data_IF_317725936782
#
_entry.id   IF_317725936782
#
_cell.length_a   1.000
_cell.length_b   1.000
_cell.length_c   1.000
_cell.angle_alpha   90.00
_cell.angle_beta   90.00
_cell.angle_gamma   90.00
#
_symmetry.space_group_name_H-M   'P 1'
#
loop_
_entity.id
_entity.type
_entity.pdbx_description
1 polymer ?
#
# COMPACT_ATOMS: atom_id res chain seq x y z
N UNK A 1 33.24 -39.96 22.81
CA UNK A 1 32.66 -41.21 23.14
C UNK A 1 31.13 -40.84 23.27
N UNK A 2 30.12 -40.98 21.99
CA UNK A 2 30.06 -41.41 21.02
C UNK A 2 29.41 -40.59 19.93
N UNK A 3 29.79 -40.14 18.43
CA UNK A 3 28.90 -40.64 17.34
C UNK A 3 27.83 -41.11 17.36
N UNK A 4 26.98 -40.90 16.06
CA UNK A 4 26.87 -41.23 14.82
C UNK A 4 25.49 -40.15 14.86
N UNK A 5 25.72 -39.24 13.72
CA UNK A 5 25.23 -38.99 12.25
C UNK A 5 24.08 -39.84 11.33
N UNK A 6 23.29 -39.02 10.94
CA UNK A 6 22.26 -39.16 10.01
C UNK A 6 21.60 -37.78 9.59
N UNK A 7 21.74 -37.77 8.03
CA UNK A 7 20.91 -37.33 6.76
C UNK A 7 19.74 -37.08 7.45
N UNK A 8 18.99 -35.36 6.92
CA UNK A 8 19.38 -36.07 5.30
C UNK A 8 17.85 -36.33 4.18
N UNK A 9 16.30 -35.19 4.36
CA UNK A 9 15.51 -35.39 3.33
C UNK A 9 15.16 -34.04 2.95
N UNK A 10 15.56 -34.26 1.66
CA UNK A 10 14.90 -33.66 0.33
C UNK A 10 13.65 -33.71 0.09
N UNK A 11 12.72 -33.03 0.01
CA UNK A 11 11.23 -33.38 -0.25
C UNK A 11 11.58 -34.06 -2.22
N UNK A 12 10.83 -35.08 -2.54
CA UNK A 12 10.88 -34.99 -3.75
C UNK A 12 9.32 -34.86 -4.78
N UNK A 13 9.37 -33.14 -4.92
CA UNK A 13 8.60 -32.98 -6.35
C UNK A 13 8.68 -33.41 -7.17
N UNK A 14 8.36 -34.73 -7.12
CA UNK A 14 8.21 -35.55 -9.16
C UNK A 14 6.77 -35.56 -8.93
N UNK A 15 6.44 -34.16 -10.69
CA UNK A 15 5.22 -34.38 -11.17
C UNK A 15 5.05 -35.80 -11.90
N UNK A 16 4.02 -36.36 -12.35
CA UNK A 16 3.80 -37.68 -13.30
C UNK A 16 4.07 -37.00 -15.15
N UNK A 17 3.83 -38.18 -15.73
CA UNK A 17 4.47 -37.68 -16.90
C UNK A 17 2.92 -37.98 -17.37
N UNK A 18 2.31 -37.08 -18.34
CA UNK A 18 1.54 -37.00 -19.21
C UNK A 18 1.16 -38.08 -20.03
N UNK A 19 0.24 -38.80 -20.20
CA UNK A 19 0.06 -40.17 -20.83
C UNK A 19 -0.56 -39.95 -21.97
N UNK A 20 1.02 -40.61 -23.13
CA UNK A 20 0.61 -40.61 -24.65
C UNK A 20 -0.56 -41.79 -25.24
N UNK A 21 -2.04 -41.34 -24.95
CA UNK A 21 -2.67 -41.94 -25.54
C UNK A 21 -3.08 -41.95 -27.11
N UNK A 22 -2.98 -42.83 -27.84
CA UNK A 22 -2.85 -43.07 -29.13
C UNK A 22 -4.40 -43.03 -29.90
N UNK A 23 -4.86 -42.61 -31.04
CA UNK A 23 -5.48 -42.50 -32.19
C UNK A 23 -4.89 -42.92 -33.38
N UNK A 24 -5.35 -43.64 -34.02
CA UNK A 24 -4.19 -44.26 -35.34
C UNK A 24 -5.80 -43.92 -36.69
N UNK A 25 -5.27 -43.97 -37.59
CA UNK A 25 -6.18 -43.45 -38.89
C UNK A 25 -5.78 -42.29 -39.67
N UNK A 26 -5.26 -42.35 -40.72
CA UNK A 26 -5.36 -42.84 -42.11
C UNK A 26 -5.66 -42.10 -43.65
N UNK A 27 -4.83 -42.31 -44.23
CA UNK A 27 -4.53 -42.07 -45.68
C UNK A 27 -5.57 -40.76 -46.02
N UNK A 28 -5.05 -39.81 -47.07
CA UNK A 28 -5.48 -39.22 -48.24
C UNK A 28 -5.37 -37.68 -48.37
N UNK A 29 -4.48 -37.54 -49.86
CA UNK A 29 -4.30 -36.36 -50.10
C UNK A 29 -4.91 -35.49 -50.55
N UNK A 30 -4.77 -34.02 -50.34
CA UNK A 30 -5.43 -32.88 -51.09
C UNK A 30 -4.41 -31.76 -50.75
N UNK A 31 -4.04 -31.26 -52.02
CA UNK A 31 -3.16 -29.60 -51.78
C UNK A 31 -4.64 -28.59 -51.24
N UNK A 32 -4.24 -27.69 -50.59
CA UNK A 32 -4.98 -26.53 -50.81
C UNK A 32 -3.98 -25.93 -49.81
N UNK A 33 -3.92 -24.04 -50.28
CA UNK A 33 -3.39 -23.09 -49.36
C UNK A 33 -3.94 -22.74 -48.25
N UNK A 34 -3.05 -21.99 -47.20
CA UNK A 34 -3.68 -21.25 -45.93
C UNK A 34 -2.30 -21.39 -45.16
N UNK A 35 -1.38 -20.66 -44.99
CA UNK A 35 -0.12 -20.80 -43.93
C UNK A 35 -0.96 -19.59 -43.03
N UNK A 36 -1.46 -19.79 -42.50
CA UNK A 36 -2.12 -18.93 -40.91
C UNK A 36 -0.73 -19.97 -40.28
N UNK A 37 0.46 -18.61 -40.01
CA UNK A 37 1.30 -19.07 -38.81
C UNK A 37 1.14 -19.14 -37.37
N UNK A 38 0.81 -20.05 -37.03
CA UNK A 38 0.40 -19.89 -35.52
C UNK A 38 1.71 -19.97 -34.78
N UNK A 39 2.13 -18.86 -34.94
CA UNK A 39 3.49 -18.25 -33.99
C UNK A 39 3.89 -17.98 -32.76
N UNK A 40 4.04 -19.52 -32.16
CA UNK A 40 4.33 -20.30 -30.92
C UNK A 40 5.06 -19.06 -30.13
N UNK A 41 4.70 -19.14 -28.70
CA UNK A 41 5.39 -17.70 -28.41
C UNK A 41 6.75 -17.91 -27.76
N UNK A 42 7.82 -17.22 -27.48
CA UNK A 42 9.37 -17.20 -27.94
C UNK A 42 9.15 -17.96 -26.65
N UNK A 43 10.46 -18.66 -26.62
CA UNK A 43 10.15 -19.42 -24.93
C UNK A 43 11.88 -18.75 -24.36
N UNK A 44 12.53 -18.37 -25.43
CA UNK A 44 13.73 -17.88 -24.50
C UNK A 44 13.80 -15.88 -25.12
N UNK A 45 14.48 -15.32 -24.35
CA UNK A 45 15.28 -14.29 -24.43
C UNK A 45 15.68 -13.36 -26.11
N UNK A 46 16.40 -14.32 -26.44
CA UNK A 46 16.50 -14.17 -28.11
C UNK A 46 15.40 -13.96 -28.74
N UNK A 47 14.15 -15.11 -28.58
CA UNK A 47 13.35 -15.02 -29.37
C UNK A 47 12.21 -13.74 -29.15
N UNK A 48 12.12 -13.33 -27.63
CA UNK A 48 12.13 -11.94 -27.56
C UNK A 48 12.06 -10.67 -28.18
N UNK A 49 13.71 -10.61 -28.29
CA UNK A 49 14.26 -9.69 -28.84
C UNK A 49 13.88 -9.54 -30.48
N UNK A 50 13.98 -11.00 -30.93
CA UNK A 50 13.71 -11.18 -32.27
C UNK A 50 12.28 -10.90 -32.62
N UNK A 51 11.14 -10.89 -31.94
CA UNK A 51 9.89 -10.57 -31.98
C UNK A 51 9.64 -9.09 -32.00
N UNK A 52 10.24 -8.44 -31.39
CA UNK A 52 10.80 -7.03 -30.89
C UNK A 52 11.02 -6.59 -32.13
N UNK A 53 11.93 -7.02 -32.96
CA UNK A 53 12.70 -6.52 -33.88
C UNK A 53 11.90 -6.28 -35.03
N UNK A 54 11.02 -7.30 -35.05
CA UNK A 54 10.11 -7.94 -36.45
C UNK A 54 9.07 -6.95 -36.26
N UNK A 55 8.55 -7.14 -35.03
CA UNK A 55 7.47 -5.56 -35.13
C UNK A 55 7.93 -4.72 -34.83
N UNK A 56 8.99 -3.64 -34.35
CA UNK A 56 9.49 -2.18 -34.51
C UNK A 56 10.04 -2.18 -36.26
N UNK A 57 10.14 -3.33 -36.99
CA UNK A 57 10.54 -2.80 -38.11
C UNK A 57 9.77 -2.63 -39.36
N UNK A 58 8.38 -2.47 -39.21
CA UNK A 58 7.11 -1.75 -39.86
C UNK A 58 7.50 -0.09 -39.53
N UNK A 59 7.83 0.46 -40.74
CA UNK A 59 7.82 2.02 -41.11
C UNK A 59 7.20 2.97 -39.99
N UNK A 60 8.05 4.43 -39.86
CA UNK A 60 7.83 5.21 -39.19
C UNK A 60 6.37 5.55 -38.92
N UNK A 61 6.24 5.02 -37.43
CA UNK A 61 4.80 5.11 -36.99
C UNK A 61 4.57 6.32 -37.66
N UNK A 62 2.74 6.85 -38.23
CA UNK A 62 2.53 7.68 -38.75
C UNK A 62 1.96 8.80 -37.27
N UNK A 63 2.27 10.21 -37.36
CA UNK A 63 2.50 10.71 -36.15
C UNK A 63 1.08 10.57 -35.59
N UNK A 64 1.44 10.74 -34.54
CA UNK A 64 -0.09 10.04 -33.84
C UNK A 64 -1.48 10.80 -34.25
N UNK A 65 -2.51 10.41 -34.54
CA UNK A 65 -3.64 10.79 -35.03
C UNK A 65 -4.23 11.51 -33.75
N UNK A 66 -4.36 12.35 -33.88
CA UNK A 66 -4.99 13.49 -32.75
C UNK A 66 -6.47 12.59 -31.95
N UNK A 67 -6.54 12.10 -30.86
CA UNK A 67 -7.94 11.16 -30.64
C UNK A 67 -9.04 12.19 -30.92
N UNK A 68 -9.92 11.44 -31.73
CA UNK A 68 -11.30 11.63 -31.66
C UNK A 68 -11.79 12.58 -30.26
N UNK A 69 -12.50 13.58 -30.36
CA UNK A 69 -13.03 14.33 -29.49
C UNK A 69 -13.78 13.50 -28.25
N UNK A 70 -14.59 12.31 -28.74
CA UNK A 70 -15.29 11.49 -27.91
C UNK A 70 -14.39 10.20 -27.08
N UNK A 71 -13.49 9.83 -27.49
CA UNK A 71 -12.06 8.89 -27.19
C UNK A 71 -11.91 9.82 -26.31
N UNK A 72 -11.26 11.17 -26.34
CA UNK A 72 -10.63 12.37 -25.62
C UNK A 72 -11.41 12.35 -24.22
N UNK A 73 -13.02 12.22 -24.72
CA UNK A 73 -14.14 12.67 -23.36
C UNK A 73 -13.99 10.94 -22.45
N UNK A 74 -14.37 10.34 -23.59
CA UNK A 74 -14.37 8.74 -22.26
C UNK A 74 -12.72 8.72 -21.49
N UNK A 75 -11.52 8.79 -22.01
CA UNK A 75 -10.47 8.83 -21.62
C UNK A 75 -10.25 9.73 -20.36
N UNK A 76 -10.87 11.15 -20.53
CA UNK A 76 -10.81 12.25 -19.50
C UNK A 76 -11.58 11.78 -17.97
N UNK A 77 -13.06 11.47 -18.91
CA UNK A 77 -13.73 10.30 -17.51
C UNK A 77 -13.51 9.67 -17.05
N UNK A 78 -12.78 8.62 -17.38
CA UNK A 78 -11.86 7.28 -17.13
C UNK A 78 -10.85 7.75 -16.40
N UNK A 79 -10.33 8.63 -16.39
CA UNK A 79 -9.39 9.06 -15.56
C UNK A 79 -9.50 9.85 -14.48
N UNK A 80 -10.99 10.88 -14.74
CA UNK A 80 -11.54 11.36 -13.36
C UNK A 80 -12.21 10.30 -12.63
N UNK A 81 -12.64 9.03 -13.04
CA UNK A 81 -13.15 8.20 -12.33
C UNK A 81 -11.83 7.51 -11.14
N UNK A 82 -11.13 7.04 -12.47
CA UNK A 82 -9.81 6.53 -11.38
C UNK A 82 -9.31 7.43 -10.25
N UNK A 83 -9.18 8.71 -10.11
CA UNK A 83 -8.83 9.55 -9.07
C UNK A 83 -9.89 9.99 -8.38
N UNK A 84 -10.98 9.75 -8.60
CA UNK A 84 -11.84 10.29 -7.50
C UNK A 84 -12.16 9.57 -6.25
N UNK A 85 -11.57 8.61 -6.02
CA UNK A 85 -11.43 7.80 -5.40
C UNK A 85 -10.23 8.13 -4.01
N UNK A 86 -8.75 8.46 -4.73
CA UNK A 86 -7.69 9.84 -3.74
C UNK A 86 -8.18 10.95 -3.65
N UNK A 87 -8.91 11.56 -4.49
CA UNK A 87 -9.43 13.09 -3.77
C UNK A 87 -9.98 12.89 -2.82
N UNK A 88 -10.97 12.04 -2.87
CA UNK A 88 -12.22 11.63 -1.51
C UNK A 88 -11.34 11.27 -0.35
N UNK A 89 -10.57 10.54 -0.37
CA UNK A 89 -9.34 9.66 0.84
C UNK A 89 -8.57 11.10 1.49
N UNK A 90 -8.03 12.26 0.42
CA UNK A 90 -7.85 13.36 0.96
C UNK A 90 -8.42 14.49 1.15
N UNK A 91 -9.70 14.83 0.83
CA UNK A 91 -10.40 15.76 1.53
C UNK A 91 -11.18 14.48 2.88
N UNK A 92 -11.45 13.13 3.12
CA UNK A 92 -11.38 12.81 4.46
C UNK A 92 -10.26 13.42 5.43
N UNK A 93 -9.28 13.36 5.38
CA UNK A 93 -7.89 13.43 6.08
C UNK A 93 -7.50 14.85 5.98
N UNK A 94 -7.90 15.46 5.29
CA UNK A 94 -8.09 16.99 5.63
C UNK A 94 -9.09 17.52 6.98
N UNK A 95 -10.40 16.87 6.59
CA UNK A 95 -11.55 17.41 7.59
C UNK A 95 -11.21 16.28 9.07
N UNK A 96 -10.63 15.22 8.89
CA UNK A 96 -10.16 14.44 10.72
C UNK A 96 -9.03 15.51 10.93
N UNK A 97 -7.83 16.21 10.09
CA UNK A 97 -6.88 16.96 10.52
C UNK A 97 -7.49 18.36 11.35
N UNK A 98 -8.25 18.79 10.64
CA UNK A 98 -8.89 20.04 11.00
C UNK A 98 -9.86 19.98 12.69
N UNK A 99 -10.41 19.02 12.98
CA UNK A 99 -10.91 18.01 14.24
C UNK A 99 -10.09 18.38 14.98
N UNK A 100 -9.23 17.25 14.87
CA UNK A 100 -7.43 17.08 15.32
C UNK A 100 -7.15 18.58 15.67
N UNK A 101 -7.38 19.83 14.53
CA UNK A 101 -6.62 20.86 15.42
C UNK A 101 -7.29 21.97 15.92
N UNK A 102 -8.45 21.42 15.95
CA UNK A 102 -9.27 22.59 17.01
C UNK A 102 -8.32 22.53 18.74
N UNK A 103 -8.76 23.56 19.14
CA UNK A 103 -8.04 23.89 20.18
C UNK A 103 -9.32 22.30 21.31
N UNK A 104 -8.82 22.05 22.66
CA UNK A 104 -9.47 21.33 23.13
C UNK A 104 -10.51 22.12 24.51
N UNK A 105 -11.72 22.47 24.21
CA UNK A 105 -12.63 23.27 24.98
C UNK A 105 -11.80 23.23 26.59
N UNK A 106 -11.65 24.60 27.08
CA UNK A 106 -11.12 24.74 28.08
C UNK A 106 -11.97 24.24 29.59
N UNK A 107 -13.20 25.26 29.24
CA UNK A 107 -14.43 24.90 30.01
C UNK A 107 -15.40 24.64 29.55
N UNK A 108 -15.48 22.93 29.32
CA UNK A 108 -16.50 22.04 28.29
C UNK A 108 -17.37 21.35 29.56
N UNK A 109 -18.28 21.16 30.08
CA UNK A 109 -19.05 20.02 31.05
C UNK A 109 -18.62 18.58 30.58
N UNK A 110 -18.53 17.85 31.71
CA UNK A 110 -17.52 16.54 31.07
C UNK A 110 -18.35 15.45 30.53
N UNK A 111 -19.73 16.04 30.14
CA UNK A 111 -20.09 15.41 28.75
C UNK A 111 -19.89 15.76 27.56
N UNK A 112 -19.35 16.82 27.31
CA UNK A 112 -18.96 17.93 26.44
C UNK A 112 -17.43 17.67 25.95
N UNK A 113 -16.49 17.37 27.02
CA UNK A 113 -15.14 17.17 27.18
C UNK A 113 -15.71 15.30 26.76
N UNK A 114 -16.13 14.62 26.90
CA UNK A 114 -16.18 13.04 26.74
C UNK A 114 -16.92 13.05 25.07
N UNK A 115 -17.85 13.64 24.42
CA UNK A 115 -18.00 14.12 22.98
C UNK A 115 -16.71 14.64 22.17
N UNK A 116 -16.29 15.66 22.69
CA UNK A 116 -14.95 16.03 22.24
C UNK A 116 -13.81 14.89 21.56
N UNK A 117 -13.73 14.60 22.82
CA UNK A 117 -12.68 13.15 23.10
C UNK A 117 -12.98 12.33 22.11
N UNK A 118 -14.53 11.63 21.87
CA UNK A 118 -14.93 10.60 21.11
C UNK A 118 -14.69 10.93 19.74
N UNK A 119 -15.28 12.26 19.37
CA UNK A 119 -14.95 12.73 17.91
C UNK A 119 -13.38 12.66 17.22
N UNK A 120 -12.44 13.16 18.13
CA UNK A 120 -10.95 12.95 18.31
C UNK A 120 -10.48 11.64 18.01
N UNK A 121 -11.05 10.81 18.81
CA UNK A 121 -10.59 9.44 18.83
C UNK A 121 -11.18 8.38 17.56
N UNK A 122 -12.77 9.10 16.87
CA UNK A 122 -13.07 8.57 15.65
C UNK A 122 -11.89 9.11 14.18
N UNK A 123 -11.42 10.46 14.68
CA UNK A 123 -11.10 10.91 13.27
C UNK A 123 -9.81 10.44 13.41
N UNK A 124 -8.97 10.35 14.58
CA UNK A 124 -7.35 9.38 14.63
C UNK A 124 -7.54 7.75 13.83
N UNK A 125 -8.96 6.83 14.31
CA UNK A 125 -9.18 5.94 13.74
C UNK A 125 -8.89 5.76 12.12
N UNK A 126 -9.80 6.88 11.50
CA UNK A 126 -10.54 7.14 10.07
C UNK A 126 -8.96 7.41 9.70
N UNK A 127 -7.87 8.07 10.69
CA UNK A 127 -6.76 8.30 9.55
C UNK A 127 -6.18 7.41 9.18
N UNK A 128 -6.08 6.44 10.52
CA UNK A 128 -5.13 5.14 10.30
C UNK A 128 -5.65 4.45 9.54
N UNK A 129 -7.21 4.24 9.12
CA UNK A 129 -7.54 3.25 8.04
C UNK A 129 -6.89 4.10 6.59
N UNK A 130 -7.52 5.33 6.41
CA UNK A 130 -6.47 5.81 5.08
C UNK A 130 -4.94 5.59 4.78
N UNK A 131 -4.17 6.09 6.15
CA UNK A 131 -2.63 5.22 5.99
C UNK A 131 -2.29 4.35 5.92
N UNK A 132 -3.05 3.17 6.08
CA UNK A 132 -2.62 2.13 5.50
C UNK A 132 -2.39 2.10 4.03
N UNK A 133 -2.65 2.78 3.34
CA UNK A 133 -2.54 3.11 1.90
C UNK A 133 -1.12 3.78 2.32
N UNK A 134 0.17 3.46 1.74
CA UNK A 134 1.42 4.18 1.70
C UNK A 134 1.49 6.01 0.87
N UNK A 135 0.27 5.72 -0.47
CA UNK A 135 0.28 7.46 -0.66
C UNK A 135 -0.36 8.13 0.20
N UNK A 136 -1.52 7.71 1.14
CA UNK A 136 -2.05 8.56 1.80
C UNK A 136 -1.42 8.71 3.13
N UNK A 137 -0.48 8.01 3.55
CA UNK A 137 0.70 8.52 4.65
C UNK A 137 1.50 8.93 4.16
N UNK A 138 1.82 9.19 3.19
CA UNK A 138 3.04 10.12 2.61
C UNK A 138 1.97 11.16 2.65
N UNK A 139 0.91 11.40 1.94
CA UNK A 139 0.05 12.62 1.70
C UNK A 139 -0.16 13.42 3.45
N UNK A 140 -0.88 12.40 4.33
CA UNK A 140 -0.57 12.58 6.11
C UNK A 140 0.71 13.75 6.44
N UNK A 141 1.85 13.01 6.13
CA UNK A 141 3.22 13.63 6.59
C UNK A 141 3.18 14.99 5.54
N UNK A 142 2.96 15.44 4.69
CA UNK A 142 2.76 16.98 3.46
C UNK A 142 1.88 17.40 4.53
N UNK A 143 0.52 17.69 4.79
CA UNK A 143 -0.86 18.04 5.32
C UNK A 143 0.34 18.34 6.80
N UNK A 144 1.46 17.85 6.93
CA UNK A 144 1.70 18.04 8.82
C UNK A 144 1.05 16.94 9.49
N UNK A 145 0.44 16.36 9.60
CA UNK A 145 -0.59 15.48 10.21
C UNK A 145 0.37 14.98 11.19
N UNK A 146 2.03 14.72 10.91
CA UNK A 146 2.71 14.05 11.61
C UNK A 146 3.82 15.08 12.68
N UNK A 147 3.24 16.35 13.06
CA UNK A 147 3.69 17.66 13.48
C UNK A 147 2.46 17.35 14.08
N UNK A 148 1.36 17.23 14.34
CA UNK A 148 0.19 17.14 15.25
C UNK A 148 0.39 15.87 16.33
N UNK A 149 0.11 14.74 15.45
CA UNK A 149 0.78 13.71 16.57
C UNK A 149 1.91 13.37 17.40
N UNK A 150 3.00 14.19 16.88
CA UNK A 150 4.20 14.12 17.84
C UNK A 150 4.03 15.21 18.90
N UNK A 151 3.29 16.45 18.39
CA UNK A 151 3.38 17.51 18.89
C UNK A 151 2.44 17.98 20.20
N UNK A 152 1.27 16.96 20.18
CA UNK A 152 -0.33 17.23 20.48
C UNK A 152 -0.34 15.91 21.14
N UNK A 153 -0.47 15.10 20.04
CA UNK A 153 -1.52 13.58 20.92
C UNK A 153 -0.90 12.47 21.66
N UNK A 154 0.96 12.76 21.32
CA UNK A 154 1.72 11.43 22.47
C UNK A 154 1.18 11.95 23.86
N UNK A 155 1.27 13.33 24.27
CA UNK A 155 1.46 13.79 25.17
C UNK A 155 -0.13 14.39 25.75
N UNK A 156 -1.54 14.15 25.11
CA UNK A 156 -2.44 14.42 25.55
C UNK A 156 -2.80 13.49 26.65
N UNK A 157 -3.77 13.35 27.48
CA UNK A 157 -4.49 13.07 28.90
C UNK A 157 -5.25 12.09 28.49
N UNK A 158 -5.79 11.99 28.14
CA UNK A 158 -6.79 11.33 27.23
C UNK A 158 -5.61 9.74 27.02
N UNK A 159 -5.82 8.54 27.72
CA UNK A 159 -4.92 7.28 27.50
C UNK A 159 -5.17 7.05 25.54
N UNK A 160 -6.77 7.02 25.04
CA UNK A 160 -7.67 6.90 24.25
C UNK A 160 -7.10 7.66 22.97
N UNK A 161 -6.44 8.68 23.05
CA UNK A 161 -5.86 9.43 21.85
C UNK A 161 -4.37 9.20 21.96
N UNK A 162 -3.63 9.07 22.86
CA UNK A 162 -2.10 8.60 22.72
C UNK A 162 -2.04 7.67 21.93
N UNK A 163 -2.56 6.72 22.63
CA UNK A 163 -2.54 4.97 21.86
C UNK A 163 -2.79 5.38 20.37
N UNK A 164 -3.78 5.97 20.02
CA UNK A 164 -4.52 6.15 18.80
C UNK A 164 -2.79 6.94 17.84
N UNK A 165 -2.49 7.95 18.79
CA UNK A 165 -1.52 8.62 17.52
C UNK A 165 -0.54 7.72 17.49
N UNK A 166 -0.11 7.14 18.86
CA UNK A 166 1.16 5.83 18.45
C UNK A 166 1.19 4.89 17.53
N UNK A 167 -0.21 4.50 17.34
CA UNK A 167 -0.68 3.52 16.19
C UNK A 167 -0.45 4.54 14.74
N UNK A 168 -0.99 5.34 14.44
CA UNK A 168 -1.09 5.80 13.78
C UNK A 168 0.86 6.59 13.04
N UNK A 169 1.05 6.94 13.91
CA UNK A 169 2.73 6.95 13.79
C UNK A 169 3.11 5.52 13.28
N UNK A 170 2.55 4.74 13.89
CA UNK A 170 3.18 3.53 13.58
C UNK A 170 3.11 3.15 11.76
N UNK A 171 1.89 2.99 11.80
CA UNK A 171 1.02 2.55 10.43
C UNK A 171 2.08 3.58 9.58
N UNK A 172 1.76 4.80 9.91
CA UNK A 172 2.55 5.85 8.65
C UNK A 172 4.41 5.32 8.02
N UNK A 173 4.61 4.91 9.41
CA UNK A 173 5.90 4.53 9.06
C UNK A 173 6.83 3.33 8.98
N UNK A 174 5.75 2.22 8.98
CA UNK A 174 6.15 0.81 8.52
C UNK A 174 6.26 0.87 7.27
N UNK A 175 7.65 0.22 6.93
CA UNK A 175 8.39 -0.28 5.94
C UNK A 175 8.57 1.64 4.52
N UNK A 176 8.30 2.71 5.45
CA UNK A 176 8.86 3.92 4.97
C UNK A 176 9.81 4.46 5.24
N UNK A 177 11.06 4.51 4.78
CA UNK A 177 12.27 5.02 5.11
C UNK A 177 12.16 5.99 5.45
N UNK A 178 11.76 7.39 4.28
CA UNK A 178 11.26 8.79 4.21
C UNK A 178 10.45 9.12 5.43
N UNK A 179 9.09 8.43 5.54
CA UNK A 179 8.48 8.65 7.04
C UNK A 179 9.11 8.72 8.35
N UNK A 180 10.01 7.67 8.34
CA UNK A 180 10.53 7.02 9.62
C UNK A 180 11.64 8.26 10.29
N UNK A 181 12.40 8.72 8.88
CA UNK A 181 13.26 9.93 9.03
C UNK A 181 12.12 10.99 9.64
N UNK A 182 11.41 10.94 9.01
CA UNK A 182 10.54 12.24 9.71
C UNK A 182 10.61 12.17 10.45
N UNK A 183 10.06 11.12 11.38
CA UNK A 183 9.11 11.21 12.74
C UNK A 183 10.29 10.63 13.60
N UNK A 184 11.61 10.45 13.40
CA UNK A 184 12.81 10.56 14.19
C UNK A 184 13.32 11.98 14.51
N UNK A 185 13.22 12.54 13.16
CA UNK A 185 13.68 14.73 13.03
C UNK A 185 13.04 15.16 14.13
N UNK A 186 10.68 14.47 13.96
CA UNK A 186 10.37 15.21 14.92
C UNK A 186 10.26 15.17 16.92
N UNK A 187 11.51 14.07 16.87
CA UNK A 187 11.98 13.81 18.40
C UNK A 187 10.61 12.76 18.86
N UNK A 188 9.88 11.99 17.80
CA UNK A 188 8.78 10.95 18.19
C UNK A 188 9.63 10.09 19.39
N UNK A 189 10.54 9.43 18.85
CA UNK A 189 11.38 8.42 19.49
C UNK A 189 11.16 8.23 21.19
N UNK A 190 12.05 9.56 21.43
CA UNK A 190 11.97 9.82 22.90
C UNK A 190 10.78 10.17 23.69
N UNK A 191 9.71 10.39 22.73
CA UNK A 191 7.91 10.78 23.58
C UNK A 191 7.62 9.44 23.64
N UNK A 192 7.99 8.48 22.44
CA UNK A 192 7.55 6.93 22.58
C UNK A 192 7.84 5.85 23.53
N UNK A 193 9.11 6.12 23.87
CA UNK A 193 9.99 5.70 25.14
C UNK A 193 9.70 6.12 26.13
N UNK A 194 9.07 6.81 26.65
CA UNK A 194 8.73 7.60 27.98
C UNK A 194 7.16 6.96 27.61
N UNK A 195 6.25 6.98 26.63
CA UNK A 195 4.84 6.33 27.06
C UNK A 195 5.27 4.31 27.78
N UNK A 196 6.32 3.64 26.43
CA UNK A 196 6.58 2.61 26.99
C UNK A 196 6.39 2.30 28.28
N UNK A 197 7.56 3.21 28.84
CA UNK A 197 8.20 2.75 30.26
C UNK A 197 7.03 3.61 31.31
N UNK A 198 6.52 4.20 31.40
CA UNK A 198 5.67 5.05 32.00
C UNK A 198 4.16 5.45 32.29
N UNK A 199 3.67 4.49 31.05
CA UNK A 199 2.13 4.70 30.54
C UNK A 199 1.23 3.95 32.04
N UNK A 200 0.23 4.55 31.95
CA UNK A 200 -0.40 3.47 33.07
C UNK A 200 -1.30 2.73 32.21
N UNK A 201 -1.74 2.81 30.97
CA UNK A 201 -2.44 2.33 29.99
C UNK A 201 -1.51 1.54 29.25
N UNK A 202 -1.71 -0.25 29.13
CA UNK A 202 -0.70 -1.06 28.60
C UNK A 202 -0.59 -1.03 27.04
N UNK A 203 -2.56 -0.71 26.88
CA UNK A 203 -2.65 -0.43 25.56
C UNK A 203 -1.78 0.13 24.67
N UNK A 204 -1.67 1.71 25.54
CA UNK A 204 -0.54 2.81 24.88
C UNK A 204 0.68 2.47 24.61
N UNK A 205 1.48 2.08 25.93
CA UNK A 205 2.55 1.28 25.81
C UNK A 205 2.93 -0.19 24.98
N UNK A 206 1.88 -0.90 24.70
CA UNK A 206 2.04 -1.63 23.28
C UNK A 206 2.05 -1.10 21.84
N UNK A 207 1.14 -0.23 22.08
CA UNK A 207 1.30 0.69 20.40
C UNK A 207 2.10 1.58 20.70
N UNK A 208 2.87 2.50 21.29
CA UNK A 208 4.25 2.60 21.71
C UNK A 208 5.30 1.84 20.83
N UNK A 209 5.53 0.86 21.53
CA UNK A 209 6.35 -0.39 21.35
C UNK A 209 6.27 -0.71 19.32
N UNK A 210 5.22 -0.66 19.21
CA UNK A 210 4.46 -1.29 18.19
C UNK A 210 5.46 -0.10 16.94
N UNK A 211 5.23 1.42 17.41
CA UNK A 211 5.35 2.44 16.69
C UNK A 211 7.10 2.49 16.77
N UNK A 212 7.34 2.15 17.92
CA UNK A 212 9.22 2.12 17.98
C UNK A 212 9.48 1.16 16.88
N UNK A 213 8.91 -0.16 16.86
CA UNK A 213 9.58 -1.41 15.61
C UNK A 213 9.55 -0.96 14.41
N UNK A 214 8.87 0.09 13.38
CA UNK A 214 8.50 -0.01 12.29
C UNK A 214 9.19 1.29 12.15
#
# INVERSE_FOLDING_TARGET
MSDEGSRGSRLPLALPPASQGCSSGGGGGGSSAGGSGNSRPPRNLQGLLQMAITAGSEEPDPPPEPMSEERRQWLQEAMSAAFRGQREEVEQMKSCLRVLSQPMPPTAGEAEQAADQQEREGALELLADLCENMDNAADFCQLSGMHLLVGRYLEAGAAGLRWRAAQLIGTCSQNVAAIQEQVLGLGALRKLLRLLDRDACDTVRVKALFAISC
#
